data_IF_024369848193
#
_entry.id   IF_024369848193
#
_cell.length_a   1.000
_cell.length_b   1.000
_cell.length_c   1.000
_cell.angle_alpha   90.00
_cell.angle_beta   90.00
_cell.angle_gamma   90.00
#
_symmetry.space_group_name_H-M   'P 1'
#
loop_
_entity.id
_entity.type
_entity.pdbx_description
1 polymer ?
#
# COMPACT_ATOMS: atom_id res chain seq x y z
N UNK A 1 -4.38 10.89 4.43
CA UNK A 1 -4.96 9.62 4.75
C UNK A 1 -4.76 8.53 3.83
N UNK A 2 -5.24 9.52 2.31
CA UNK A 2 -4.92 9.03 1.08
C UNK A 2 -3.43 8.19 0.90
N UNK A 3 -2.47 8.88 1.41
CA UNK A 3 -1.22 8.65 1.05
C UNK A 3 -0.74 6.99 2.11
N UNK A 4 -1.51 6.68 3.62
CA UNK A 4 -1.15 5.82 4.14
C UNK A 4 -1.68 4.44 3.70
N UNK A 5 -3.35 4.86 3.02
CA UNK A 5 -3.67 3.73 2.26
C UNK A 5 -3.10 2.97 0.94
N UNK A 6 -2.35 4.18 0.18
CA UNK A 6 -1.47 3.74 -0.95
C UNK A 6 -0.67 2.80 -0.21
N UNK A 7 0.14 3.71 0.73
CA UNK A 7 1.36 2.08 1.54
C UNK A 7 0.57 0.62 1.61
N UNK A 8 -0.45 0.76 2.37
CA UNK A 8 -1.38 -0.55 3.43
C UNK A 8 -1.56 -1.57 2.16
N UNK A 9 -2.79 -0.70 1.48
CA UNK A 9 -2.86 -1.75 -0.37
C UNK A 9 -1.71 -2.19 -0.99
N UNK A 10 -0.97 -1.32 -1.40
CA UNK A 10 0.38 -1.95 -2.17
C UNK A 10 0.63 -3.09 -1.10
N UNK A 11 1.09 -2.88 0.07
CA UNK A 11 1.44 -4.01 0.62
C UNK A 11 1.02 -4.86 0.72
N UNK A 12 -0.69 -4.75 1.14
CA UNK A 12 -1.52 -5.78 1.23
C UNK A 12 -1.26 -7.02 -0.44
N UNK A 13 -1.24 -6.33 -1.25
CA UNK A 13 -1.08 -7.03 -2.76
C UNK A 13 0.04 -7.42 -2.85
N UNK A 14 1.43 -6.66 -2.80
CA UNK A 14 2.77 -7.43 -2.48
C UNK A 14 2.43 -8.55 -1.85
N UNK A 15 1.82 -8.65 -0.43
CA UNK A 15 2.33 -10.15 0.01
C UNK A 15 1.25 -11.02 0.15
N UNK A 16 0.49 -11.01 -0.78
CA UNK A 16 -0.52 -11.67 -1.29
C UNK A 16 -1.71 -12.23 0.11
N UNK A 17 -2.39 -10.95 0.58
CA UNK A 17 -2.77 -10.84 1.82
C UNK A 17 -4.59 -10.20 1.35
N UNK A 18 -5.12 -11.40 1.14
CA UNK A 18 -6.67 -11.08 0.56
C UNK A 18 -7.54 -10.63 1.94
N UNK A 19 -7.51 -10.59 3.07
CA UNK A 19 -8.21 -10.15 4.17
C UNK A 19 -8.16 -8.76 4.20
N UNK A 20 -6.58 -8.53 4.23
CA UNK A 20 -5.81 -6.94 4.07
C UNK A 20 -6.74 -6.13 2.85
N UNK A 21 -6.27 -6.89 1.72
CA UNK A 21 -6.85 -6.14 0.26
C UNK A 21 -8.38 -5.61 0.53
N UNK A 22 -9.59 -6.89 1.29
CA UNK A 22 -10.63 -6.35 1.37
C UNK A 22 -10.99 -5.39 2.28
N UNK A 23 -10.22 -5.54 3.69
CA UNK A 23 -10.21 -4.34 4.96
C UNK A 23 -9.75 -3.08 4.06
N UNK A 24 -8.82 -2.96 3.39
CA UNK A 24 -8.66 -1.38 3.06
C UNK A 24 -9.05 -1.18 1.85
N UNK A 25 -9.72 -1.64 1.25
CA UNK A 25 -10.90 -1.71 0.10
C UNK A 25 -12.15 -0.52 0.50
N UNK A 26 -12.28 -1.48 1.52
CA UNK A 26 -13.46 -1.14 2.31
C UNK A 26 -13.89 0.19 2.80
N UNK A 27 -12.37 0.28 3.95
CA UNK A 27 -12.06 1.60 4.39
C UNK A 27 -11.99 2.94 3.67
N UNK A 28 -10.86 2.81 2.52
CA UNK A 28 -10.62 3.35 1.40
C UNK A 28 -12.25 4.12 0.38
N UNK A 29 -12.76 3.34 0.66
CA UNK A 29 -14.58 3.03 -0.02
C UNK A 29 -15.09 4.10 1.03
N UNK A 30 -15.27 3.78 1.99
CA UNK A 30 -16.44 4.45 3.12
C UNK A 30 -16.10 5.42 4.09
N UNK A 31 -14.28 5.50 4.14
CA UNK A 31 -14.26 6.36 5.08
C UNK A 31 -13.09 7.64 4.35
N UNK A 32 -12.29 7.43 3.46
CA UNK A 32 -11.59 8.42 2.56
C UNK A 32 -12.70 9.03 1.27
N UNK A 33 -13.51 7.84 0.52
CA UNK A 33 -14.34 8.25 -0.49
C UNK A 33 -12.76 8.47 -1.78
N UNK A 34 -12.15 7.74 -1.55
CA UNK A 34 -10.95 7.27 -2.30
C UNK A 34 -11.92 6.83 -3.82
N UNK A 35 -11.18 8.27 -4.65
CA UNK A 35 -11.51 8.35 -6.18
C UNK A 35 -11.03 6.54 -6.63
N UNK A 36 -11.88 5.33 -7.70
CA UNK A 36 -11.95 4.70 -7.90
C UNK A 36 -10.99 4.18 -8.73
N UNK A 37 -10.33 5.20 -9.73
CA UNK A 37 -9.41 4.87 -10.42
C UNK A 37 -7.97 4.74 -9.24
N UNK A 38 -7.88 5.48 -8.97
CA UNK A 38 -6.78 4.90 -7.50
C UNK A 38 -6.58 3.73 -7.09
N UNK A 39 -8.14 3.58 -6.88
CA UNK A 39 -8.39 2.51 -6.00
C UNK A 39 -7.88 1.25 -7.00
N UNK A 40 -8.36 1.56 -8.12
CA UNK A 40 -8.15 -0.31 -9.02
C UNK A 40 -6.83 0.44 -9.14
N UNK A 41 -5.61 1.45 -9.34
CA UNK A 41 -3.99 1.12 -9.61
C UNK A 41 -3.82 0.73 -8.67
N UNK A 42 -4.11 0.84 -7.17
CA UNK A 42 -3.34 0.24 -5.77
C UNK A 42 -4.03 -1.34 -5.59
N UNK A 43 -4.80 -2.08 -6.04
CA UNK A 43 -5.57 -3.42 -6.52
C UNK A 43 -4.55 -3.72 -7.13
N UNK A 44 -4.55 -3.32 -8.35
CA UNK A 44 -4.17 -4.35 -9.56
C UNK A 44 -2.54 -3.66 -9.68
N UNK A 45 -1.77 -2.88 -8.71
CA UNK A 45 -0.49 -2.82 -9.07
C UNK A 45 -0.05 -1.85 -10.53
N UNK A 46 -0.97 -1.20 -11.09
CA UNK A 46 -0.78 -0.65 -12.35
C UNK A 46 -0.27 0.87 -12.31
N UNK A 47 0.63 1.69 -12.70
CA UNK A 47 0.31 3.07 -12.41
C UNK A 47 -0.54 3.95 -11.79
N UNK A 48 -0.67 4.80 -10.83
CA UNK A 48 -1.42 6.09 -10.73
C UNK A 48 -1.16 6.97 -11.73
N UNK A 49 -1.90 7.59 -12.72
CA UNK A 49 -1.50 8.06 -13.47
C UNK A 49 -2.08 9.83 -13.23
N UNK A 50 -2.94 9.63 -12.63
CA UNK A 50 -3.76 10.76 -12.24
C UNK A 50 -2.70 11.57 -11.01
N UNK A 51 -1.72 11.21 -10.26
CA UNK A 51 -1.12 11.84 -9.15
C UNK A 51 0.52 11.00 -9.24
N UNK A 52 1.41 11.70 -10.16
CA UNK A 52 2.65 11.00 -10.14
C UNK A 52 3.20 10.88 -8.83
N UNK A 53 2.83 11.84 -7.99
CA UNK A 53 3.54 11.45 -6.47
C UNK A 53 2.75 10.59 -5.48
N UNK A 54 1.39 10.07 -5.80
CA UNK A 54 1.16 9.02 -5.20
C UNK A 54 1.58 7.72 -5.86
N UNK A 55 1.88 7.88 -7.00
CA UNK A 55 2.77 6.93 -7.76
C UNK A 55 3.98 6.37 -7.22
N UNK A 56 4.83 7.43 -7.05
CA UNK A 56 6.08 7.19 -6.46
C UNK A 56 5.77 6.79 -4.99
N UNK A 57 4.97 6.94 -4.16
CA UNK A 57 5.11 6.40 -3.36
C UNK A 57 4.33 4.93 -3.14
N UNK A 58 3.82 4.32 -3.92
CA UNK A 58 3.16 2.91 -4.34
C UNK A 58 4.34 2.01 -4.89
N UNK A 59 5.15 3.05 -6.06
CA UNK A 59 6.61 2.27 -6.28
C UNK A 59 7.96 2.25 -4.96
N UNK A 60 7.80 2.81 -4.28
CA UNK A 60 9.04 3.13 -3.35
C UNK A 60 8.40 2.25 -2.34
N UNK A 61 7.14 1.98 -2.05
CA UNK A 61 6.66 1.08 -1.26
C UNK A 61 7.14 -0.26 -1.42
N UNK A 62 6.96 -0.74 -2.71
CA UNK A 62 7.00 -1.60 -3.69
C UNK A 62 8.71 -2.17 -3.38
N UNK A 63 9.24 -1.41 -3.38
CA UNK A 63 10.83 -1.58 -3.72
C UNK A 63 11.39 -1.41 -2.35
N UNK A 64 11.11 -1.26 -1.41
CA UNK A 64 11.23 -1.66 0.36
C UNK A 64 10.61 -2.64 0.88
N UNK A 65 9.31 -3.30 0.20
CA UNK A 65 8.93 -4.72 0.60
C UNK A 65 10.11 -5.77 -0.38
N UNK A 66 10.12 -5.35 -1.24
CA UNK A 66 10.96 -6.09 -2.40
C UNK A 66 12.67 -6.17 -2.05
N UNK A 67 13.35 -5.22 -1.47
CA UNK A 67 14.85 -5.32 -1.14
C UNK A 67 14.81 -5.06 0.37
N UNK A 68 13.71 -5.07 0.99
CA UNK A 68 14.43 -5.34 2.62
C UNK A 68 14.83 -3.59 3.01
N UNK A 69 14.53 -2.92 2.18
CA UNK A 69 14.67 -1.69 2.56
C UNK A 69 15.77 -1.09 1.89
N UNK A 70 16.38 -2.21 1.31
CA UNK A 70 18.03 -1.51 0.33
C UNK A 70 17.41 -1.01 -0.84
N UNK A 71 16.58 0.10 -1.48
CA UNK A 71 15.88 0.54 -2.34
C UNK A 71 17.15 0.83 -3.30
N UNK A 72 18.79 1.55 -2.73
CA UNK A 72 19.69 1.88 -4.10
C UNK A 72 19.66 3.66 -3.89
N UNK A 73 20.57 4.21 -4.06
CA UNK A 73 20.13 5.55 -4.02
C UNK A 73 19.53 6.22 -4.76
N UNK A 74 18.89 5.42 -6.33
CA UNK A 74 18.52 6.20 -6.95
C UNK A 74 17.16 6.03 -6.78
N UNK A 75 16.17 4.84 -6.25
CA UNK A 75 15.05 4.75 -6.04
C UNK A 75 14.76 5.68 -4.52
N UNK A 76 15.74 5.99 -3.69
CA UNK A 76 15.48 6.87 -2.44
C UNK A 76 15.62 8.59 -3.32
N UNK A 77 16.84 9.10 -3.75
CA UNK A 77 16.26 9.98 -4.65
C UNK A 77 14.87 10.49 -5.68
N UNK A 78 14.34 9.68 -6.43
CA UNK A 78 13.20 9.63 -7.42
C UNK A 78 12.42 10.25 -6.28
N UNK A 79 12.10 9.52 -4.88
CA UNK A 79 11.27 9.48 -3.65
C UNK A 79 11.14 10.86 -3.05
N UNK A 80 12.25 11.45 -3.03
CA UNK A 80 12.39 12.78 -2.42
C UNK A 80 12.19 13.86 -3.27
N UNK A 81 12.63 13.76 -4.53
CA UNK A 81 12.41 14.46 -5.48
C UNK A 81 10.68 14.65 -6.02
N UNK A 82 9.62 13.48 -6.03
CA UNK A 82 8.47 14.19 -5.49
C UNK A 82 8.43 14.29 -4.57
N UNK A 83 8.85 15.45 -3.93
CA UNK A 83 8.64 15.81 -2.85
C UNK A 83 8.13 15.47 -1.23
N UNK A 84 8.92 13.66 -1.10
CA UNK A 84 8.82 13.35 0.17
C UNK A 84 9.97 13.82 0.96
N UNK A 85 9.81 13.60 2.02
CA UNK A 85 11.12 13.91 2.85
C UNK A 85 11.78 12.55 3.52
N UNK A 86 13.09 12.47 4.25
CA UNK A 86 13.04 11.16 5.18
C UNK A 86 12.24 10.82 5.96
N UNK A 87 11.82 11.55 6.62
CA UNK A 87 11.13 11.31 7.62
C UNK A 87 9.40 10.52 7.23
N UNK A 88 9.43 10.98 5.99
CA UNK A 88 8.21 9.99 4.98
C UNK A 88 8.42 8.80 4.71
N UNK A 89 9.80 8.42 4.44
CA UNK A 89 10.75 7.39 4.09
C UNK A 89 10.38 6.61 4.99
N UNK A 90 10.55 6.93 6.44
CA UNK A 90 10.63 6.30 7.70
C UNK A 90 9.32 5.80 8.00
N UNK A 91 8.36 6.73 7.31
CA UNK A 91 6.72 6.07 8.20
C UNK A 91 6.26 5.45 6.83
N UNK A 92 6.90 5.54 5.77
CA UNK A 92 6.75 4.25 4.67
C UNK A 92 6.91 3.01 5.89
N UNK A 93 8.14 2.76 5.94
CA UNK A 93 8.53 1.97 6.47
C UNK A 93 8.13 1.04 7.96
N UNK A 94 7.75 2.26 8.37
CA UNK A 94 6.46 1.90 9.68
C UNK A 94 5.24 1.52 8.98
N UNK A 95 4.59 1.84 8.05
CA UNK A 95 3.30 1.19 7.64
C UNK A 95 3.91 -0.23 6.85
N UNK A 96 4.56 -0.61 6.35
CA UNK A 96 5.53 -1.88 5.92
C UNK A 96 5.38 -3.05 7.14
N UNK A 97 5.77 -2.45 8.24
CA UNK A 97 6.04 -3.20 9.19
C UNK A 97 4.60 -3.12 9.82
N UNK A 98 3.88 -2.50 10.13
CA UNK A 98 2.42 -2.62 10.66
C UNK A 98 1.95 -3.86 9.28
N UNK A 99 1.56 -3.15 8.09
CA UNK A 99 1.30 -4.48 7.06
C UNK A 99 2.01 -5.50 6.95
N UNK A 100 2.97 -5.95 7.69
CA UNK A 100 3.84 -7.02 7.03
C UNK A 100 3.11 -8.01 8.75
N UNK A 101 3.24 -7.40 9.93
CA UNK A 101 2.45 -8.05 10.89
C UNK A 101 1.12 -8.64 10.83
N UNK A 102 -0.11 -7.67 9.98
CA UNK A 102 -1.13 -8.37 9.68
C UNK A 102 -1.39 -8.85 8.59
N UNK A 103 -0.69 -8.61 7.76
CA UNK A 103 -0.52 -9.33 6.22
C UNK A 103 -0.25 -11.57 6.78
N UNK A 104 0.95 -10.93 7.25
CA UNK A 104 1.67 -12.85 7.21
C UNK A 104 0.52 -13.31 8.68
N UNK A 105 0.25 -12.68 9.50
CA UNK A 105 -1.13 -13.03 10.34
C UNK A 105 -1.93 -13.71 9.78
N UNK A 106 -2.67 -13.12 9.02
CA UNK A 106 -3.87 -13.90 8.29
C UNK A 106 -3.69 -14.37 6.84
N UNK A 107 -2.35 -14.56 6.33
CA UNK A 107 -2.11 -15.33 5.42
C UNK A 107 -1.68 -16.93 6.16
N UNK A 108 -0.64 -16.48 7.25
CA UNK A 108 -0.72 -17.84 8.20
C UNK A 108 -1.76 -18.69 8.66
N UNK A 109 -2.56 -17.69 9.17
CA UNK A 109 -3.77 -18.56 9.93
C UNK A 109 -5.05 -18.51 8.90
N UNK A 110 -4.93 -18.42 7.72
CA UNK A 110 -5.91 -18.30 6.54
C UNK A 110 -7.27 -17.44 6.64
N UNK A 111 -7.10 -16.19 7.59
CA UNK A 111 -8.14 -16.03 8.23
C UNK A 111 -9.45 -15.49 7.07
N UNK A 112 -10.70 -16.14 7.40
CA UNK A 112 -11.77 -15.99 6.05
C UNK A 112 -12.46 -14.62 6.29
N UNK A 113 -12.89 -14.05 5.34
CA UNK A 113 -12.95 -12.63 4.92
C UNK A 113 -14.43 -12.64 5.37
N UNK A 114 -14.77 -12.25 6.19
CA UNK A 114 -16.00 -11.80 7.13
C UNK A 114 -17.00 -11.26 5.78
N UNK A 115 -18.50 -11.45 5.77
CA UNK A 115 -19.79 -11.41 5.08
C UNK A 115 -19.89 -9.93 4.36
N UNK A 116 -19.12 -8.81 5.16
CA UNK A 116 -19.63 -7.65 5.60
C UNK A 116 -18.25 -7.09 4.19
N UNK A 117 -17.21 -7.68 4.27
CA UNK A 117 -15.71 -7.78 3.25
C UNK A 117 -16.03 -8.35 2.03
N UNK A 118 -16.60 -9.47 2.09
CA UNK A 118 -16.73 -9.78 0.52
C UNK A 118 -16.75 -9.16 -0.76
N UNK A 119 -17.75 -8.41 -0.58
CA UNK A 119 -17.59 -6.91 -1.90
C UNK A 119 -16.49 -6.85 -2.17
N UNK A 120 -15.40 -6.11 -1.14
CA UNK A 120 -14.11 -6.02 -1.84
C UNK A 120 -13.26 -6.79 -2.06
N UNK A 121 -13.23 -7.78 -1.83
CA UNK A 121 -12.13 -9.07 -2.02
C UNK A 121 -11.49 -8.39 -3.03
#
# INVERSE_FOLDING_TARGET
PVEREVVQITAAVTNGCAFCVAGHTAFSIKQIQMNDDLLQALRNRTPIETDPKLDTLAKFTLAVINTKGRVGDEALAEFLEAGYTQQNALAVVLGVSLASLCNYANTLANTPINPELQPYA
#
